data_IF_099617733194
#
_entry.id   IF_099617733194
#
_cell.length_a   1.000
_cell.length_b   1.000
_cell.length_c   1.000
_cell.angle_alpha   90.00
_cell.angle_beta   90.00
_cell.angle_gamma   90.00
#
_symmetry.space_group_name_H-M   'P 1'
#
loop_
_entity.id
_entity.type
_entity.pdbx_description
1 polymer ?
#
# COMPACT_ATOMS: atom_id res chain seq x y z
N UNK A 1 10.39 -15.69 -0.38
CA UNK A 1 10.65 -14.11 -0.76
C UNK A 1 8.94 -13.45 -0.88
N UNK A 2 8.43 -13.12 0.51
CA UNK A 2 8.67 -12.06 1.76
C UNK A 2 7.85 -12.32 3.21
N UNK A 3 8.59 -13.04 4.12
CA UNK A 3 7.28 -12.96 4.76
C UNK A 3 8.35 -11.87 6.52
N UNK A 4 8.44 -10.72 6.22
CA UNK A 4 8.98 -9.67 6.87
C UNK A 4 7.81 -8.54 6.53
N UNK A 5 6.56 -9.17 7.66
CA UNK A 5 5.32 -8.27 7.83
C UNK A 5 5.69 -8.37 9.52
N UNK A 6 6.30 -7.32 9.64
CA UNK A 6 7.12 -5.99 10.81
C UNK A 6 6.15 -6.69 12.21
N UNK A 7 6.98 -7.24 13.03
CA UNK A 7 6.64 -7.09 14.79
C UNK A 7 5.85 -5.93 14.94
N UNK A 8 5.58 -5.29 14.55
CA UNK A 8 4.93 -4.30 15.33
C UNK A 8 3.71 -4.40 14.68
N UNK A 9 3.24 -4.84 13.67
CA UNK A 9 1.56 -5.36 12.98
C UNK A 9 0.81 -6.63 14.00
N UNK A 10 2.19 -7.59 14.19
CA UNK A 10 1.54 -8.06 15.36
C UNK A 10 1.45 -7.93 16.80
N UNK A 11 2.45 -7.43 16.99
CA UNK A 11 1.71 -6.57 18.62
C UNK A 11 0.94 -6.16 18.76
N UNK A 12 0.53 -4.80 17.45
CA UNK A 12 -1.05 -4.41 17.70
C UNK A 12 -2.14 -4.94 17.28
N UNK A 13 -1.93 -5.86 16.55
CA UNK A 13 -2.91 -7.44 16.54
C UNK A 13 -3.32 -7.54 17.61
N UNK A 14 -2.19 -8.21 18.30
CA UNK A 14 -2.49 -9.21 19.13
C UNK A 14 -2.96 -8.34 20.51
N UNK A 15 -2.70 -6.70 21.10
CA UNK A 15 -3.25 -6.02 21.95
C UNK A 15 -4.55 -5.54 21.38
N UNK A 16 -5.10 -5.48 20.17
CA UNK A 16 -6.98 -5.20 19.88
C UNK A 16 -7.24 -6.67 20.20
N UNK A 17 -7.00 -7.97 19.84
CA UNK A 17 -7.87 -9.18 19.85
C UNK A 17 -7.78 -9.15 21.84
N UNK A 18 -7.07 -9.55 22.20
CA UNK A 18 -6.92 -9.27 23.59
C UNK A 18 -8.05 -8.45 24.25
N UNK A 19 -8.28 -6.99 24.07
CA UNK A 19 -9.34 -6.03 24.40
C UNK A 19 -10.74 -6.63 24.02
N UNK A 20 -11.06 -7.19 22.96
CA UNK A 20 -12.05 -7.84 22.42
C UNK A 20 -12.51 -8.82 23.38
N UNK A 21 -11.29 -10.03 23.49
CA UNK A 21 -11.74 -10.90 24.20
C UNK A 21 -11.94 -11.26 25.68
N UNK A 22 -11.48 -9.50 25.93
CA UNK A 22 -11.63 -9.50 27.82
C UNK A 22 -10.62 -9.92 28.38
N UNK A 23 -9.79 -10.44 27.66
CA UNK A 23 -8.02 -10.87 28.11
C UNK A 23 -6.95 -9.83 28.23
N UNK A 24 -6.38 -10.11 29.44
CA UNK A 24 -5.45 -9.47 30.18
C UNK A 24 -3.81 -10.32 29.60
N UNK A 25 -2.49 -9.03 29.62
CA UNK A 25 -1.58 -10.00 29.64
C UNK A 25 -1.32 -11.08 30.75
N UNK A 26 -1.72 -11.08 31.75
CA UNK A 26 -1.81 -11.85 32.81
C UNK A 26 -2.31 -13.44 32.46
N UNK A 27 -2.79 -13.27 31.85
CA UNK A 27 -3.78 -14.41 31.09
C UNK A 27 -2.85 -15.35 30.99
N UNK A 28 -2.47 -15.14 30.05
CA UNK A 28 -1.06 -16.08 29.57
C UNK A 28 -1.26 -16.96 28.28
N UNK A 29 -2.95 -16.51 27.85
CA UNK A 29 -3.54 -17.58 26.64
C UNK A 29 -2.74 -16.80 25.80
N UNK A 30 -2.58 -18.11 24.99
CA UNK A 30 -2.14 -18.20 23.35
C UNK A 30 -2.73 -17.68 22.32
N UNK A 31 -1.61 -16.96 21.93
CA UNK A 31 -1.97 -16.25 20.48
C UNK A 31 -3.14 -16.89 19.41
N UNK A 32 -2.72 -18.16 19.60
CA UNK A 32 -3.55 -18.98 18.75
C UNK A 32 -5.08 -19.28 19.13
N UNK A 33 -4.90 -19.48 20.49
CA UNK A 33 -6.51 -20.11 21.22
C UNK A 33 -7.05 -18.21 21.06
N UNK A 34 -6.66 -17.42 21.31
CA UNK A 34 -7.40 -15.67 21.02
C UNK A 34 -8.12 -15.90 19.77
N UNK A 35 -7.26 -16.17 18.81
CA UNK A 35 -7.77 -16.12 16.97
C UNK A 35 -8.97 -17.08 16.69
N UNK A 36 -8.43 -18.45 17.31
CA UNK A 36 -9.18 -19.57 17.11
C UNK A 36 -10.80 -19.38 18.11
N UNK A 37 -11.10 -18.67 19.24
CA UNK A 37 -12.74 -18.17 20.20
C UNK A 37 -12.99 -17.11 19.50
N UNK A 38 -12.00 -16.66 19.11
CA UNK A 38 -12.50 -15.12 18.46
C UNK A 38 -13.26 -15.44 16.61
N UNK A 39 -12.94 -16.79 16.15
CA UNK A 39 -13.37 -16.81 15.26
C UNK A 39 -12.45 -15.78 14.04
N UNK A 40 -11.62 -15.65 14.51
CA UNK A 40 -11.08 -14.49 13.13
C UNK A 40 -10.12 -15.33 11.97
N UNK A 41 -10.85 -15.32 11.25
CA UNK A 41 -10.17 -15.34 9.64
C UNK A 41 -9.18 -14.76 10.32
N UNK A 42 -8.24 -15.03 9.46
CA UNK A 42 -6.28 -14.32 9.40
C UNK A 42 -7.18 -12.88 9.00
N UNK A 43 -6.51 -11.69 9.11
CA UNK A 43 -7.13 -10.29 8.57
C UNK A 43 -6.37 -10.53 7.29
N UNK A 44 -5.01 -11.61 6.77
CA UNK A 44 -4.90 -11.86 5.89
C UNK A 44 -5.68 -12.32 4.44
N UNK A 45 -6.42 -13.40 5.24
CA UNK A 45 -7.37 -13.50 4.29
C UNK A 45 -8.16 -12.85 3.59
N UNK A 46 -9.06 -12.22 4.80
CA UNK A 46 -9.56 -11.22 4.46
C UNK A 46 -9.50 -9.66 2.91
N UNK A 47 -8.03 -9.54 3.53
CA UNK A 47 -7.67 -8.25 2.86
C UNK A 47 -7.33 -9.31 1.42
N UNK A 48 -6.32 -10.60 1.22
CA UNK A 48 -6.39 -11.07 0.26
C UNK A 48 -7.62 -11.40 -0.44
N UNK A 49 -8.48 -12.31 -0.16
CA UNK A 49 -10.13 -11.70 -0.61
C UNK A 49 -10.36 -10.44 -1.69
N UNK A 50 -10.37 -9.55 -0.99
CA UNK A 50 -10.63 -8.28 -1.06
C UNK A 50 -9.56 -7.41 -1.83
N UNK A 51 -8.62 -7.58 -2.02
CA UNK A 51 -7.43 -7.43 -3.21
C UNK A 51 -7.99 -8.18 -4.31
N UNK A 52 -8.23 -9.31 -4.35
CA UNK A 52 -8.22 -10.44 -5.47
C UNK A 52 -9.55 -10.11 -6.36
N UNK A 53 -10.67 -9.85 -5.26
CA UNK A 53 -12.17 -9.56 -5.32
C UNK A 53 -12.09 -8.04 -6.54
N UNK A 54 -11.11 -6.67 -5.70
CA UNK A 54 -10.71 -5.58 -6.81
C UNK A 54 -10.01 -5.64 -7.79
N UNK A 55 -8.90 -7.14 -8.00
CA UNK A 55 -8.26 -7.17 -9.03
C UNK A 55 -8.80 -7.64 -10.17
N UNK A 56 -9.67 -8.53 -9.71
CA UNK A 56 -10.79 -9.14 -10.68
C UNK A 56 -11.83 -8.73 -11.04
N UNK A 57 -12.28 -6.97 -10.36
CA UNK A 57 -13.13 -6.31 -11.11
C UNK A 57 -11.99 -5.39 -12.03
N UNK A 58 -10.69 -5.25 -11.70
CA UNK A 58 -9.87 -4.12 -12.67
C UNK A 58 -9.62 -5.34 -14.04
N UNK A 59 -9.41 -6.51 -13.94
CA UNK A 59 -8.97 -7.14 -15.01
C UNK A 59 -10.48 -7.53 -16.03
N UNK A 60 -11.16 -7.29 -15.21
CA UNK A 60 -12.68 -7.08 -16.49
C UNK A 60 -13.31 -5.88 -16.79
N UNK A 61 -12.68 -5.14 -16.71
CA UNK A 61 -12.70 -3.34 -16.90
C UNK A 61 -12.20 -3.16 -18.36
N UNK A 62 -12.88 -2.51 -19.49
CA UNK A 62 -12.43 -2.33 -20.36
C UNK A 62 -11.03 -1.64 -20.42
N UNK A 63 -10.32 -1.37 -21.00
CA UNK A 63 -9.15 -0.26 -21.38
C UNK A 63 -9.46 0.88 -21.61
N UNK A 64 -8.96 2.27 -21.17
CA UNK A 64 -9.38 3.30 -20.95
C UNK A 64 -10.22 4.27 -19.55
N UNK A 65 -10.44 3.29 -19.17
CA UNK A 65 -10.83 3.44 -17.46
C UNK A 65 -9.19 3.97 -16.67
N UNK A 66 -9.08 5.44 -15.94
CA UNK A 66 -8.18 5.58 -15.64
C UNK A 66 -7.57 4.73 -14.27
N UNK A 67 -8.47 4.04 -13.19
CA UNK A 67 -8.05 2.97 -12.30
C UNK A 67 -7.10 1.60 -12.52
N UNK A 68 -7.45 1.53 -14.07
CA UNK A 68 -6.68 0.61 -14.90
C UNK A 68 -5.37 0.76 -15.43
N UNK A 69 -5.19 1.93 -16.05
CA UNK A 69 -4.26 2.92 -16.40
C UNK A 69 -3.18 2.85 -15.08
N UNK A 70 -3.99 3.65 -14.50
CA UNK A 70 -2.86 4.06 -12.79
C UNK A 70 -2.21 2.76 -12.56
N UNK A 71 -2.96 1.75 -12.20
CA UNK A 71 -2.54 0.14 -11.68
C UNK A 71 -1.57 -0.32 -12.92
N UNK A 72 -1.93 0.14 -13.90
CA UNK A 72 -0.69 -0.61 -15.19
C UNK A 72 0.75 0.41 -15.07
N UNK A 73 0.35 1.96 -15.26
CA UNK A 73 1.76 2.82 -14.83
C UNK A 73 2.11 2.68 -13.29
N UNK A 74 1.58 1.87 -12.48
CA UNK A 74 2.31 2.33 -11.55
C UNK A 74 3.96 2.14 -11.24
N UNK A 75 4.87 3.73 -10.75
CA UNK A 75 6.12 3.42 -10.90
C UNK A 75 6.35 2.60 -9.56
N UNK A 76 7.32 1.87 -9.92
CA UNK A 76 7.75 1.10 -9.27
C UNK A 76 9.24 1.72 -8.99
N UNK A 77 9.35 3.36 -8.64
CA UNK A 77 10.15 3.78 -8.43
C UNK A 77 10.20 4.38 -6.80
N UNK A 78 11.62 4.25 -6.26
CA UNK A 78 11.29 5.33 -4.46
C UNK A 78 10.90 6.45 -5.22
N UNK A 79 10.26 7.47 -4.37
CA UNK A 79 9.99 8.75 -4.43
C UNK A 79 11.03 9.53 -4.27
N UNK A 80 11.52 10.42 -4.96
CA UNK A 80 12.57 11.05 -4.75
C UNK A 80 12.27 11.71 -3.22
N UNK A 81 12.82 11.84 -2.34
CA UNK A 81 13.17 12.26 -0.76
C UNK A 81 13.35 13.71 -1.37
N UNK A 82 12.65 14.77 -0.88
CA UNK A 82 12.28 16.08 -1.63
C UNK A 82 13.43 16.69 0.03
N UNK A 83 14.96 16.61 -0.63
CA UNK A 83 16.08 17.04 0.00
C UNK A 83 15.87 18.46 -0.33
N UNK A 84 15.54 19.48 1.13
CA UNK A 84 14.97 20.56 1.26
C UNK A 84 16.59 21.19 1.54
N UNK A 85 17.84 20.42 1.06
CA UNK A 85 19.05 20.92 1.39
C UNK A 85 20.07 21.63 0.47
N UNK A 86 19.89 21.83 -0.39
CA UNK A 86 20.44 22.75 -1.38
C UNK A 86 19.43 24.55 -1.73
N UNK A 87 20.03 25.55 -0.78
CA UNK A 87 19.67 26.66 -1.10
C UNK A 87 19.99 26.90 -2.13
N UNK A 88 19.53 28.54 -2.64
CA UNK A 88 19.43 28.78 -3.93
C UNK A 88 20.18 28.87 -4.88
N UNK A 89 20.03 28.60 -6.45
CA UNK A 89 20.87 28.21 -7.34
C UNK A 89 19.76 28.11 -8.68
N UNK A 90 19.44 28.59 -9.20
CA UNK A 90 18.99 29.09 -10.59
C UNK A 90 19.92 28.11 -11.78
N UNK A 91 20.59 27.23 -11.57
CA UNK A 91 21.82 26.51 -12.54
C UNK A 91 21.15 25.04 -12.55
N UNK A 92 20.27 24.44 -13.89
CA UNK A 92 20.69 24.51 -14.83
C UNK A 92 19.30 24.37 -15.48
N UNK A 93 18.99 25.34 -16.80
CA UNK A 93 18.25 24.99 -17.95
C UNK A 93 19.07 24.59 -19.00
N UNK A 94 19.50 23.25 -19.16
CA UNK A 94 20.26 22.77 -20.36
C UNK A 94 19.73 21.10 -19.96
N UNK A 95 18.61 20.78 -20.67
CA UNK A 95 18.40 19.29 -20.39
C UNK A 95 16.80 19.28 -20.69
N UNK A 96 16.18 20.48 -21.01
CA UNK A 96 14.35 20.66 -21.71
C UNK A 96 15.08 20.84 -23.13
N UNK A 97 15.17 19.80 -23.85
CA UNK A 97 15.19 19.33 -25.02
C UNK A 97 14.49 19.45 -25.55
N UNK A 98 13.37 20.42 -26.14
CA UNK A 98 12.22 20.05 -27.28
C UNK A 98 11.80 18.66 -27.27
N UNK A 99 10.60 18.93 -27.03
CA UNK A 99 9.37 18.01 -27.54
C UNK A 99 7.99 18.43 -27.29
N UNK A 100 7.76 19.64 -27.36
CA UNK A 100 5.78 20.06 -27.36
C UNK A 100 5.83 21.08 -28.42
N UNK A 101 5.48 20.34 -29.84
CA UNK A 101 5.27 20.89 -30.58
C UNK A 101 4.33 22.28 -30.60
N UNK A 102 4.67 23.07 -31.24
CA UNK A 102 3.59 24.77 -31.61
C UNK A 102 2.61 24.31 -32.00
N UNK A 103 1.21 24.75 -31.34
CA UNK A 103 -0.49 24.74 -32.36
C UNK A 103 0.02 26.28 -33.39
N UNK A 104 0.13 26.07 -33.98
CA UNK A 104 -0.35 27.31 -35.60
C UNK A 104 -1.72 27.26 -35.77
N UNK A 105 -2.75 27.94 -35.98
CA UNK A 105 -3.45 28.40 -36.78
C UNK A 105 -4.97 28.13 -36.06
N UNK A 106 -5.90 29.24 -35.98
CA UNK A 106 -6.69 29.32 -37.15
C UNK A 106 -6.91 31.56 -36.76
#
# INVERSE_FOLDING_TARGET
MAKEQDCGYKRLKMSFLRRVAGLNLRDRVRSSDIREELGVEPLLLHIERSLLGWLGHLARMPSGRLPLEVFRTYPTGRRPRSDPGLGGGITSLAGLGSSWGSPRRS
#
